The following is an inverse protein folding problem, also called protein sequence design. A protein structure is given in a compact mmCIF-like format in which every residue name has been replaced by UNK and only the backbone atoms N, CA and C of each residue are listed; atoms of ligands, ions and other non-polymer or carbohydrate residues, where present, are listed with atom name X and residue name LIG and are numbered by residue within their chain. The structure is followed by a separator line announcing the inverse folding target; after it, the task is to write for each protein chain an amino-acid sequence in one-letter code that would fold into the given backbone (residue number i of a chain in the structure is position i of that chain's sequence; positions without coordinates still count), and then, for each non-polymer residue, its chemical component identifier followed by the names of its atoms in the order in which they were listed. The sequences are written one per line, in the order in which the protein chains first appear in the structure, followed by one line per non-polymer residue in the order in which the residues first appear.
data_IF_052410519703
#
_entry.id   IF_052410519703
#
_cell.length_a   1.000
_cell.length_b   1.000
_cell.length_c   1.000
_cell.angle_alpha   90.00
_cell.angle_beta   90.00
_cell.angle_gamma   90.00
#
_symmetry.space_group_name_H-M   'P 1'
#
loop_
_entity.id
_entity.type
_entity.pdbx_description
1 polymer ?
#
# COMPACT_ATOMS: atom_id res chain seq x y z
N UNK A 1 -3.54 -1.67 -38.86
CA UNK A 1 -2.51 -2.80 -38.25
C UNK A 1 -4.17 -3.23 -37.07
N UNK A 2 -3.85 -5.02 -37.15
CA UNK A 2 -4.83 -5.49 -35.92
C UNK A 2 -3.80 -5.71 -34.66
N UNK A 3 -4.03 -4.77 -33.78
CA UNK A 3 -3.12 -5.12 -32.27
C UNK A 3 -3.78 -6.30 -32.30
N UNK A 4 -3.24 -7.74 -31.78
CA UNK A 4 -3.20 -8.66 -31.95
C UNK A 4 -3.59 -8.65 -30.49
N UNK A 5 -4.98 -9.08 -29.98
CA UNK A 5 -5.49 -8.95 -28.37
C UNK A 5 -4.61 -9.49 -27.62
N UNK A 6 -4.12 -9.69 -26.77
CA UNK A 6 -3.00 -10.52 -25.61
C UNK A 6 -3.81 -10.47 -24.52
N UNK A 7 -4.63 -11.81 -23.98
CA UNK A 7 -5.46 -11.65 -23.00
C UNK A 7 -4.21 -12.05 -21.82
N UNK A 8 -4.03 -11.43 -20.92
CA UNK A 8 -2.92 -11.97 -19.69
C UNK A 8 -4.31 -12.32 -18.51
N UNK A 9 -3.86 -13.25 -18.01
CA UNK A 9 -4.24 -13.74 -16.80
C UNK A 9 -3.79 -13.56 -15.81
N UNK A 10 -2.30 -12.98 -15.66
CA UNK A 10 -1.63 -12.68 -14.47
C UNK A 10 -0.90 -11.26 -14.58
N UNK A 11 -0.61 -10.30 -13.15
CA UNK A 11 -0.47 -8.77 -13.47
C UNK A 11 1.41 -9.35 -14.06
N UNK A 12 1.12 -8.04 -14.78
CA UNK A 12 2.23 -7.93 -15.82
C UNK A 12 2.71 -6.37 -15.27
N UNK A 13 3.91 -6.22 -14.45
CA UNK A 13 4.57 -5.04 -14.32
C UNK A 13 6.19 -4.84 -15.04
N UNK A 14 5.82 -4.73 -16.49
CA UNK A 14 6.93 -4.80 -17.61
C UNK A 14 6.96 -3.33 -17.65
N UNK A 15 5.58 -2.59 -17.34
CA UNK A 15 5.24 -1.16 -17.73
C UNK A 15 5.30 -0.27 -16.32
N UNK A 16 5.31 -0.96 -15.54
CA UNK A 16 5.68 0.04 -14.54
C UNK A 16 6.39 0.34 -13.55
N UNK A 17 6.78 1.48 -13.51
CA UNK A 17 8.15 2.29 -13.09
C UNK A 17 8.01 1.85 -11.88
N UNK A 18 8.77 1.23 -10.70
CA UNK A 18 8.48 1.01 -8.99
C UNK A 18 9.92 1.99 -8.86
N UNK A 19 9.57 2.39 -7.67
CA UNK A 19 10.14 2.96 -6.55
C UNK A 19 10.55 2.78 -5.45
N UNK A 20 11.33 3.38 -4.47
CA UNK A 20 11.24 3.02 -3.04
C UNK A 20 9.93 4.01 -2.47
N UNK A 21 9.83 2.94 -1.63
CA UNK A 21 8.57 4.03 -0.46
C UNK A 21 9.71 4.35 0.55
N UNK A 22 9.28 5.87 0.50
CA UNK A 22 10.00 6.80 1.93
C UNK A 22 8.79 7.37 2.48
N UNK A 23 9.15 7.61 3.73
CA UNK A 23 7.61 7.80 4.33
C UNK A 23 8.64 8.68 5.47
N UNK A 24 8.06 10.13 5.54
CA UNK A 24 9.14 11.32 6.26
C UNK A 24 8.36 10.84 7.67
N UNK A 25 9.64 11.09 8.01
CA UNK A 25 9.53 10.74 10.06
C UNK A 25 9.86 8.85 9.70
N UNK A 26 10.21 8.08 9.07
CA UNK A 26 9.76 6.83 9.40
C UNK A 26 10.91 6.24 8.12
N UNK A 27 11.52 7.02 7.11
CA UNK A 27 12.48 6.55 6.07
C UNK A 27 11.88 5.39 5.04
N UNK A 28 13.44 4.82 4.70
CA UNK A 28 12.97 3.93 3.41
C UNK A 28 12.42 2.79 4.26
N UNK A 29 11.45 2.17 3.53
CA UNK A 29 11.10 0.66 4.05
C UNK A 29 11.76 -0.44 2.71
N UNK A 30 12.29 -1.15 3.19
CA UNK A 30 13.23 -1.90 2.42
C UNK A 30 12.77 -3.14 1.93
N UNK A 31 13.29 -3.15 0.30
CA UNK A 31 12.57 -4.37 -0.36
C UNK A 31 10.90 -4.07 -0.59
N UNK A 32 10.42 -3.09 -0.08
CA UNK A 32 9.07 -2.55 -0.74
C UNK A 32 9.41 -1.57 -1.82
N UNK A 33 8.26 -1.80 -2.88
CA UNK A 33 8.38 -0.94 -3.93
C UNK A 33 6.62 -0.56 -4.28
N UNK A 34 6.92 1.16 -4.70
CA UNK A 34 5.95 2.10 -4.96
C UNK A 34 5.61 2.46 -6.31
N UNK A 35 4.66 2.33 -6.89
CA UNK A 35 4.18 2.68 -8.46
C UNK A 35 3.08 3.64 -8.13
N UNK A 36 3.77 5.07 -8.79
CA UNK A 36 2.63 6.04 -8.75
C UNK A 36 1.36 6.06 -9.79
N UNK A 37 0.37 5.65 -9.84
CA UNK A 37 -0.36 5.65 -10.99
C UNK A 37 -0.92 7.09 -11.85
N UNK A 38 -2.34 7.49 -10.74
CA UNK A 38 -2.77 8.75 -11.10
C UNK A 38 -3.39 9.24 -9.98
N UNK A 39 -3.21 10.66 -9.93
CA UNK A 39 -3.84 11.58 -8.72
C UNK A 39 -4.62 12.43 -9.24
N UNK A 40 -5.79 13.22 -8.59
CA UNK A 40 -6.15 14.58 -8.69
C UNK A 40 -6.18 15.30 -7.91
N UNK A 41 -5.48 16.81 -7.06
CA UNK A 41 -6.48 17.43 -6.13
C UNK A 41 -7.97 17.84 -6.23
N UNK A 42 -8.19 18.34 -7.36
CA UNK A 42 -9.39 18.36 -7.70
C UNK A 42 -10.67 17.61 -6.76
N UNK A 43 -10.50 16.07 -7.65
CA UNK A 43 -11.43 14.69 -7.18
C UNK A 43 -10.89 14.21 -5.57
N UNK A 44 -9.83 14.81 -5.59
CA UNK A 44 -8.90 14.36 -3.98
C UNK A 44 -8.95 12.65 -4.23
N UNK A 45 -8.34 12.15 -4.71
CA UNK A 45 -8.44 10.88 -5.12
C UNK A 45 -6.77 10.82 -5.75
N UNK A 46 -6.04 9.42 -5.00
CA UNK A 46 -4.74 9.31 -5.50
C UNK A 46 -5.00 7.56 -5.49
N UNK A 47 -4.34 7.04 -6.77
CA UNK A 47 -4.27 5.59 -7.01
C UNK A 47 -2.53 5.59 -7.03
N UNK A 48 -2.28 4.20 -6.74
CA UNK A 48 -0.59 3.99 -6.57
C UNK A 48 -1.13 2.32 -6.62
N UNK A 49 0.21 1.82 -6.78
CA UNK A 49 0.64 0.19 -6.39
C UNK A 49 1.77 0.03 -5.65
N UNK A 50 1.44 -0.64 -4.39
CA UNK A 50 2.60 -1.50 -3.20
C UNK A 50 3.01 -2.86 -4.07
N UNK A 51 4.35 -3.32 -4.16
CA UNK A 51 4.57 -4.01 -4.21
C UNK A 51 5.48 -4.56 -2.41
N UNK A 52 5.02 -5.54 -2.04
CA UNK A 52 5.04 -6.19 -1.04
C UNK A 52 6.30 -6.85 -0.91
N UNK A 53 7.52 -7.11 -0.28
CA UNK A 53 8.34 -8.72 -0.26
C UNK A 53 7.97 -9.91 -0.04
N UNK A 54 8.31 -11.22 -0.70
CA UNK A 54 8.09 -12.13 0.46
C UNK A 54 8.07 -11.98 2.20
N UNK A 55 7.11 -12.76 2.80
CA UNK A 55 7.14 -12.65 3.88
C UNK A 55 8.38 -13.31 4.79
N UNK A 56 9.04 -12.43 5.99
CA UNK A 56 10.17 -12.88 6.48
C UNK A 56 9.68 -13.25 7.95
N UNK A 57 10.01 -13.72 8.53
CA UNK A 57 10.22 -14.09 9.87
C UNK A 57 11.22 -14.87 10.56
N UNK A 58 11.01 -14.03 11.77
CA UNK A 58 11.99 -14.23 12.91
C UNK A 58 11.50 -14.34 13.81
N UNK A 59 12.28 -15.27 15.16
CA UNK A 59 11.63 -15.90 16.32
C UNK A 59 10.22 -15.56 16.44
N UNK A 60 9.28 -16.30 15.37
CA UNK A 60 8.20 -16.17 15.39
C UNK A 60 7.31 -15.00 15.02
N UNK A 61 7.55 -14.13 14.87
CA UNK A 61 7.28 -13.10 14.38
C UNK A 61 7.90 -12.40 12.87
N UNK A 62 6.50 -12.13 11.88
CA UNK A 62 7.07 -11.11 10.77
C UNK A 62 7.74 -10.64 10.84
N UNK A 63 8.96 -9.98 10.41
CA UNK A 63 9.87 -8.57 10.72
C UNK A 63 9.87 -7.61 9.57
N UNK A 64 8.77 -8.21 8.10
CA UNK A 64 9.54 -6.99 7.39
C UNK A 64 7.73 -6.38 7.13
N UNK A 65 7.23 -5.86 7.96
CA UNK A 65 5.86 -5.11 7.58
C UNK A 65 6.21 -3.86 7.51
N UNK A 66 5.37 -2.92 6.52
CA UNK A 66 4.92 -1.57 7.06
C UNK A 66 4.51 -1.21 8.30
N UNK A 67 5.46 -0.09 8.68
CA UNK A 67 5.04 0.50 9.89
C UNK A 67 3.62 0.76 10.22
N UNK A 68 2.88 0.28 11.62
CA UNK A 68 1.47 0.68 11.49
C UNK A 68 1.11 1.93 11.69
N UNK A 69 -0.17 1.85 11.13
CA UNK A 69 -0.64 3.25 10.78
C UNK A 69 -2.10 3.47 10.27
N UNK A 70 -2.77 4.63 10.91
CA UNK A 70 -3.98 4.47 10.73
C UNK A 70 -4.44 5.31 9.39
N UNK A 71 -5.45 4.69 8.73
CA UNK A 71 -6.62 5.14 7.61
C UNK A 71 -6.92 6.71 7.74
N UNK A 72 -6.55 8.18 7.27
CA UNK A 72 -7.72 9.26 7.83
C UNK A 72 -8.63 9.23 6.85
N UNK A 73 -8.09 8.80 5.34
CA UNK A 73 -9.19 9.12 4.04
C UNK A 73 -9.98 7.64 4.02
N UNK A 74 -10.56 7.34 3.48
CA UNK A 74 -10.92 5.97 2.37
C UNK A 74 -9.88 5.81 1.48
N UNK A 75 -10.18 4.08 1.96
CA UNK A 75 -8.95 3.19 1.02
C UNK A 75 -9.45 2.08 0.43
N UNK A 76 -9.55 2.38 -0.70
CA UNK A 76 -10.00 1.30 -1.54
C UNK A 76 -9.11 -0.19 -2.12
N UNK A 77 -8.64 -0.99 -1.43
CA UNK A 77 -7.39 -1.87 -1.91
C UNK A 77 -8.17 -3.20 -3.02
N UNK A 78 -7.11 -3.33 -3.87
CA UNK A 78 -7.28 -4.71 -4.60
C UNK A 78 -6.17 -5.46 -4.99
N UNK A 79 -6.56 -6.51 -4.31
CA UNK A 79 -5.01 -7.34 -4.55
C UNK A 79 -4.70 -7.88 -5.87
N UNK A 80 -3.82 -7.45 -6.64
CA UNK A 80 -3.40 -7.93 -7.98
C UNK A 80 -2.79 -9.20 -8.00
N UNK A 81 -1.75 -9.62 -7.40
CA UNK A 81 -1.06 -11.08 -7.14
C UNK A 81 -0.22 -10.88 -6.28
N UNK A 82 0.17 -12.30 -5.83
CA UNK A 82 0.68 -12.56 -4.26
C UNK A 82 -0.49 -12.41 -3.06
N UNK A 83 -0.33 -12.15 -2.23
CA UNK A 83 -1.26 -11.76 -0.76
C UNK A 83 -1.24 -10.87 -0.20
N UNK A 84 -2.05 -10.34 0.15
CA UNK A 84 -2.04 -9.12 1.46
C UNK A 84 -2.33 -9.59 2.68
N UNK A 85 -1.47 -9.56 3.60
CA UNK A 85 -1.78 -9.85 4.78
C UNK A 85 -1.70 -8.33 5.95
N UNK A 86 -2.80 -8.46 6.55
CA UNK A 86 -3.08 -7.51 7.45
C UNK A 86 -3.13 -8.25 8.86
N UNK A 87 -2.46 -6.99 9.68
CA UNK A 87 -1.71 -7.36 11.66
C UNK A 87 -2.45 -6.59 12.33
N UNK A 88 -2.75 -6.72 13.50
CA UNK A 88 -2.77 -5.60 14.62
C UNK A 88 -1.70 -5.32 14.68
N UNK A 89 -1.97 -4.02 15.77
CA UNK A 89 -0.34 -3.07 15.74
C UNK A 89 0.32 -4.13 17.06
N UNK A 90 -0.06 -4.92 17.72
CA UNK A 90 0.95 -5.92 18.20
C UNK A 90 1.41 -7.08 17.40
N UNK A 91 1.02 -7.54 16.42
CA UNK A 91 1.52 -8.31 15.18
C UNK A 91 0.66 -9.51 15.20
N UNK A 92 -0.11 -9.74 15.39
CA UNK A 92 -1.65 -10.44 15.68
C UNK A 92 -1.57 -10.44 14.39
N UNK A 93 -1.72 -11.65 13.32
CA UNK A 93 -2.62 -11.83 11.61
C UNK A 93 -3.78 -11.30 11.99
N UNK A 94 -4.79 -10.46 11.57
CA UNK A 94 -5.62 -10.09 11.18
C UNK A 94 -6.73 -11.13 10.28
N UNK A 95 -5.55 -10.85 9.21
CA UNK A 95 -6.61 -10.96 7.77
C UNK A 95 -5.27 -11.65 6.55
N UNK A 96 -5.57 -12.60 5.88
CA UNK A 96 -4.94 -12.77 4.59
C UNK A 96 -6.29 -12.63 3.12
N UNK A 97 -5.47 -11.86 2.35
CA UNK A 97 -6.13 -11.35 1.27
C UNK A 97 -5.51 -12.30 0.10
N UNK A 98 -6.23 -12.79 -0.85
CA UNK A 98 -5.45 -13.52 -1.67
C UNK A 98 -5.95 -12.89 -3.21
N UNK A 99 -5.31 -12.92 -4.06
CA UNK A 99 -5.68 -12.49 -5.19
C UNK A 99 -6.64 -11.97 -5.73
N UNK A 100 -7.53 -11.28 -5.96
CA UNK A 100 -9.33 -10.85 -6.56
C UNK A 100 -9.59 -10.35 -5.29
N UNK A 101 -9.12 -10.32 -4.03
CA UNK A 101 -9.66 -9.27 -2.75
C UNK A 101 -10.02 -8.34 -3.00
N UNK A 102 -10.72 -7.80 -3.13
CA UNK A 102 -11.47 -6.27 -2.62
C UNK A 102 -11.85 -5.82 -1.19
N UNK A 103 -11.19 -4.95 -1.06
CA UNK A 103 -11.34 -4.19 0.77
C UNK A 103 -11.64 -2.87 -0.15
N UNK A 104 -12.56 -2.16 1.53
CA UNK A 104 -12.47 -0.61 1.91
C UNK A 104 -11.77 -0.81 3.30
N UNK A 105 -10.73 0.13 3.80
CA UNK A 105 -10.24 0.93 4.92
C UNK A 105 -10.70 1.99 4.98
N UNK A 106 -12.16 2.08 5.99
CA UNK A 106 -12.74 3.68 6.45
C UNK A 106 -11.78 4.44 7.24
N UNK A 107 -11.98 5.34 7.07
CA UNK A 107 -11.31 6.24 8.11
C UNK A 107 -11.54 5.64 9.61
N UNK A 108 -9.93 5.91 10.41
CA UNK A 108 -9.75 5.50 11.95
C UNK A 108 -9.30 3.95 11.60
N UNK A 109 -8.87 3.19 10.90
CA UNK A 109 -8.33 2.10 11.09
C UNK A 109 -6.76 1.67 11.17
N UNK A 110 -6.79 1.23 11.50
CA UNK A 110 -5.31 1.12 12.20
C UNK A 110 -4.98 -0.37 12.38
N UNK A 111 -3.71 -0.43 11.26
CA UNK A 111 -2.88 -2.15 11.21
C UNK A 111 -1.72 -1.50 10.74
N UNK A 112 -0.98 -2.60 10.30
CA UNK A 112 0.52 -2.90 9.84
C UNK A 112 -0.12 -3.85 8.69
N UNK A 113 0.88 -4.37 7.67
CA UNK A 113 0.67 -4.96 6.75
C UNK A 113 2.22 -5.56 5.98
N UNK A 114 1.66 -6.53 5.03
CA UNK A 114 2.74 -7.25 4.33
C UNK A 114 2.43 -8.69 3.40
N UNK A 115 3.14 -8.97 2.27
CA UNK A 115 3.11 -9.52 1.69
C UNK A 115 2.74 -11.13 1.93
N UNK A 116 2.10 -11.85 1.56
CA UNK A 116 2.52 -13.35 1.70
C UNK A 116 3.52 -14.56 1.54
N UNK A 117 3.54 -15.90 1.54
CA UNK A 117 5.18 -16.14 1.38
C UNK A 117 5.84 -16.11 0.03
N UNK A 118 5.31 -15.51 -1.11
CA UNK A 118 5.55 -15.04 -2.19
C UNK A 118 5.61 -13.27 -2.39
N UNK A 119 5.06 -12.95 -1.41
CA UNK A 119 5.02 -11.55 -1.66
C UNK A 119 4.01 -11.15 -2.18
N UNK A 120 3.71 -9.95 -2.72
CA UNK A 120 1.95 -9.06 -3.19
C UNK A 120 1.86 -8.34 -3.91
N UNK A 121 1.05 -7.62 -4.74
CA UNK A 121 1.08 -6.55 -5.51
C UNK A 121 -0.48 -6.07 -4.65
N UNK A 122 -0.58 -4.95 -4.63
CA UNK A 122 -1.82 -5.10 -3.89
C UNK A 122 -1.98 -3.06 -4.56
N UNK A 123 -3.09 -2.94 -5.19
CA UNK A 123 -3.42 -1.79 -5.76
C UNK A 123 -4.64 -1.12 -4.81
N UNK A 124 -3.89 0.56 -4.36
CA UNK A 124 -4.61 1.47 -3.41
C UNK A 124 -5.37 2.49 -4.43
N UNK A 125 -6.77 2.78 -3.89
CA UNK A 125 -7.60 3.91 -4.02
C UNK A 125 -8.00 4.51 -3.09
N UNK A 126 -7.06 5.64 -2.92
CA UNK A 126 -7.13 6.63 -1.54
C UNK A 126 -7.70 8.26 -1.72
N UNK A 127 -8.95 8.30 -0.50
CA UNK A 127 -9.83 9.72 -1.32
C UNK A 127 -9.75 9.98 0.05
N UNK A 128 -9.43 11.45 -0.21
CA UNK A 128 -9.56 12.13 1.41
C UNK A 128 -8.72 13.46 1.38
N UNK A 129 -8.83 14.71 2.56
CA UNK A 129 -8.28 15.73 1.78
C UNK A 129 -7.38 15.95 2.96
N UNK A 130 -5.98 16.45 2.89
CA UNK A 130 -4.73 16.49 4.03
C UNK A 130 -4.28 15.11 3.79
N UNK A 131 -3.99 14.54 5.10
CA UNK A 131 -3.33 13.44 5.67
C UNK A 131 -3.98 12.10 5.12
N UNK A 132 -3.61 11.58 4.53
CA UNK A 132 -4.32 10.29 4.34
C UNK A 132 -4.12 9.14 4.63
N UNK A 133 -2.70 9.15 5.34
CA UNK A 133 -2.07 8.16 6.55
C UNK A 133 -1.14 8.04 7.23
N UNK A 134 -1.79 8.33 8.54
CA UNK A 134 -0.84 8.40 9.80
C UNK A 134 0.39 7.18 9.87
N UNK A 135 1.42 7.59 10.14
CA UNK A 135 2.27 6.68 10.49
C UNK A 135 2.28 6.13 12.52
N UNK A 136 2.30 5.68 12.99
CA UNK A 136 2.15 6.12 14.53
C UNK A 136 3.08 4.83 15.14
N UNK A 137 3.72 4.81 16.34
CA UNK A 137 4.18 4.96 17.23
C UNK A 137 3.66 3.40 18.06
N UNK A 138 4.01 2.47 19.13
CA UNK A 138 3.40 1.76 19.88
C UNK A 138 2.15 2.27 21.40
N UNK A 139 2.60 3.63 21.00
CA UNK A 139 1.72 4.24 22.13
C UNK A 139 0.66 5.53 21.38
N UNK A 140 0.76 5.22 19.82
CA UNK A 140 -0.46 5.56 18.80
C UNK A 140 -0.12 7.31 18.51
N UNK A 141 1.58 7.56 19.06
CA UNK A 141 2.22 8.58 18.83
C UNK A 141 2.24 9.01 17.15
N UNK A 142 1.85 9.79 16.34
CA UNK A 142 2.30 10.36 15.16
C UNK A 142 3.65 10.36 14.70
N UNK A 143 4.68 9.75 14.27
CA UNK A 143 5.61 9.85 13.59
C UNK A 143 6.06 10.19 12.50
N UNK A 144 4.54 10.37 11.77
CA UNK A 144 5.10 10.67 10.17
C UNK A 144 4.01 10.49 9.41
N UNK A 145 3.69 10.80 7.90
CA UNK A 145 2.78 10.28 7.29
C UNK A 145 2.54 10.77 5.76
N UNK A 146 1.59 10.52 5.07
CA UNK A 146 1.05 10.84 3.64
C UNK A 146 0.50 12.02 3.40
N UNK A 147 0.36 12.63 2.88
CA UNK A 147 -0.91 13.73 2.29
C UNK A 147 -1.29 13.16 1.01
N UNK A 148 -2.78 13.55 0.97
CA UNK A 148 -2.95 13.49 -0.64
C UNK A 148 -1.98 14.66 -1.30
N UNK A 149 -1.74 15.52 -0.90
CA UNK A 149 -0.41 16.58 -2.02
C UNK A 149 0.54 15.37 -2.40
N UNK A 150 1.33 15.06 -1.42
CA UNK A 150 2.43 14.22 -1.06
C UNK A 150 2.45 13.29 -2.56
N UNK A 151 1.73 12.29 -2.20
CA UNK A 151 0.94 11.19 -3.41
C UNK A 151 0.95 11.88 -4.85
N UNK A 152 -0.35 13.13 -5.08
CA UNK A 152 -0.50 13.73 -6.39
C UNK A 152 0.60 14.14 -6.27
N UNK A 153 1.55 14.65 -6.02
CA UNK A 153 2.89 15.40 -6.34
C UNK A 153 3.76 13.91 -6.83
N UNK A 154 3.58 13.09 -6.18
CA UNK A 154 4.60 11.40 -6.97
C UNK A 154 3.98 11.04 -8.85
N UNK A 155 1.95 11.18 -8.49
CA UNK A 155 2.31 10.82 -9.46
C UNK A 155 2.55 11.67 -10.99
N UNK A 156 2.78 13.44 -10.55
CA UNK A 156 3.38 14.01 -11.96
C UNK A 156 2.35 14.36 -11.93
N UNK A 157 1.35 14.55 -10.93
CA UNK A 157 -0.26 15.33 -11.04
C UNK A 157 -0.35 16.75 -10.78
N UNK A 158 -0.90 17.71 -11.42
CA UNK A 158 -1.32 18.89 -11.25
C UNK A 158 -2.28 19.06 -10.19
#
# INVERSE_FOLDING_TARGET
MDRAHTTSYAFDDRNIQWGPIEVLGCGVLPDFAFAPLAGSREFKVVDFLIKFPPKKEANGRVVNLIHTHRHCGITNLFVIAGEHHIYEPDGTLREVRPVGNYTVSPPGDVHTEGGGPEGGVVHYSARGSGMLFEFVDDQMQVLGGLTLEDLVAACGGE
#
